data_IF_775418616470
#
_entry.id   IF_775418616470
#
_cell.length_a   1.000
_cell.length_b   1.000
_cell.length_c   1.000
_cell.angle_alpha   90.00
_cell.angle_beta   90.00
_cell.angle_gamma   90.00
#
_symmetry.space_group_name_H-M   'P 1'
#
loop_
_entity.id
_entity.type
_entity.pdbx_description
1 polymer ?
#
# COMPACT_ATOMS: atom_id res chain seq x y z
N UNK A 1 11.76 -1.67 24.92
CA UNK A 1 10.90 -0.81 23.90
C UNK A 1 11.43 -0.26 23.33
N UNK A 2 11.16 -0.75 21.99
CA UNK A 2 11.96 0.19 21.22
C UNK A 2 10.81 1.09 20.51
N UNK A 3 11.05 2.17 20.61
CA UNK A 3 10.27 3.13 20.12
C UNK A 3 9.50 3.18 18.99
N UNK A 4 10.32 2.41 17.90
CA UNK A 4 9.71 2.05 16.62
C UNK A 4 9.05 0.83 16.22
N UNK A 5 8.70 0.41 17.01
CA UNK A 5 7.82 -1.32 17.08
C UNK A 5 6.04 -0.41 16.60
N UNK A 6 5.78 0.58 17.49
CA UNK A 6 4.35 0.85 17.52
C UNK A 6 4.40 2.31 16.85
N UNK A 7 3.67 2.40 15.79
CA UNK A 7 3.89 3.74 15.53
C UNK A 7 2.60 4.79 16.09
N UNK A 8 3.09 5.95 16.10
CA UNK A 8 2.50 6.90 16.80
C UNK A 8 2.61 8.16 16.27
N UNK A 9 1.30 8.47 15.35
CA UNK A 9 1.15 9.41 14.27
C UNK A 9 0.31 10.58 15.62
N UNK A 10 -0.08 12.03 14.61
CA UNK A 10 -0.66 12.78 16.02
C UNK A 10 -2.63 12.54 15.19
N UNK A 11 -2.51 11.24 14.58
CA UNK A 11 -3.87 10.83 14.39
C UNK A 11 -4.63 9.24 14.93
N UNK A 12 -5.47 9.52 16.20
CA UNK A 12 -5.62 8.32 16.36
C UNK A 12 -6.25 6.95 15.46
N UNK A 13 -7.25 7.80 13.96
CA UNK A 13 -7.87 7.02 13.20
C UNK A 13 -6.38 6.19 12.49
N UNK A 14 -5.31 7.42 12.18
CA UNK A 14 -4.50 6.39 11.34
C UNK A 14 -3.75 5.45 12.07
N UNK A 15 -3.58 5.93 13.96
CA UNK A 15 -3.03 4.77 14.49
C UNK A 15 -3.55 3.79 14.82
N UNK A 16 -5.10 3.68 14.71
CA UNK A 16 -5.62 2.69 14.66
C UNK A 16 -5.97 2.17 13.43
N UNK A 17 -6.18 2.02 12.34
CA UNK A 17 -5.67 1.91 10.99
C UNK A 17 -4.85 0.46 10.88
N UNK A 18 -3.73 1.67 11.18
CA UNK A 18 -2.14 0.46 11.69
C UNK A 18 -2.37 -0.54 12.36
N UNK A 19 -2.27 -0.02 13.53
CA UNK A 19 -2.82 -1.18 14.60
C UNK A 19 -3.88 -2.82 14.14
N UNK A 20 -4.85 -2.39 13.24
CA UNK A 20 -5.69 -3.07 12.83
C UNK A 20 -5.17 -4.11 11.45
N UNK A 21 -4.29 -3.20 10.71
CA UNK A 21 -3.21 -4.39 9.51
C UNK A 21 -2.03 -4.86 10.01
N UNK A 22 -1.57 -4.50 11.43
CA UNK A 22 -0.71 -4.95 12.37
C UNK A 22 -1.39 -6.75 12.36
N UNK A 23 -2.40 -6.23 13.46
CA UNK A 23 -3.09 -7.91 14.00
C UNK A 23 -3.21 -8.38 12.77
N UNK A 24 -3.83 -8.07 12.04
CA UNK A 24 -4.41 -8.92 10.46
C UNK A 24 -3.08 -9.08 10.03
N UNK A 25 -1.95 -9.05 9.75
CA UNK A 25 -0.56 -9.62 9.10
C UNK A 25 0.07 -10.50 10.42
N UNK A 26 -0.54 -10.19 11.37
CA UNK A 26 0.06 -11.39 12.85
C UNK A 26 -0.28 -12.54 12.62
N UNK A 27 -2.20 -12.62 12.60
CA UNK A 27 -2.96 -13.43 12.76
C UNK A 27 -2.81 -14.52 11.08
N UNK A 28 -2.46 -13.88 9.88
CA UNK A 28 -2.17 -14.66 8.93
C UNK A 28 -0.91 -14.82 8.87
N UNK A 29 0.30 -15.10 10.23
CA UNK A 29 1.69 -15.30 9.71
C UNK A 29 2.20 -14.58 8.81
N UNK A 30 2.01 -13.67 8.69
CA UNK A 30 3.06 -12.74 7.40
C UNK A 30 4.62 -12.27 8.46
N UNK A 31 5.55 -12.54 7.74
CA UNK A 31 6.80 -12.32 8.10
C UNK A 31 7.27 -11.06 7.70
N UNK A 32 8.73 -10.28 8.11
CA UNK A 32 9.22 -8.75 7.95
C UNK A 32 9.18 -8.81 5.92
N UNK A 33 9.63 -9.60 5.63
CA UNK A 33 9.86 -9.03 3.83
C UNK A 33 8.20 -9.19 3.19
N UNK A 34 7.57 -9.82 4.08
CA UNK A 34 6.25 -9.99 3.41
C UNK A 34 5.40 -8.53 3.82
N UNK A 35 5.35 -8.85 5.15
CA UNK A 35 4.69 -7.42 5.75
C UNK A 35 5.08 -6.22 4.98
N UNK A 36 6.33 -5.82 4.43
CA UNK A 36 6.96 -5.00 3.73
C UNK A 36 6.38 -4.72 2.23
N UNK A 37 6.26 -5.72 1.77
CA UNK A 37 5.46 -5.77 0.08
C UNK A 37 3.98 -5.30 0.46
N UNK A 38 3.25 -5.93 1.70
CA UNK A 38 2.07 -5.53 2.00
C UNK A 38 1.82 -3.71 2.28
N UNK A 39 2.43 -3.20 2.77
CA UNK A 39 2.39 -2.32 2.75
C UNK A 39 2.70 -1.55 1.60
N UNK A 40 4.02 -1.72 1.27
CA UNK A 40 3.39 -1.17 -0.79
C UNK A 40 2.78 -1.70 -1.25
N UNK A 41 1.92 -2.71 -1.30
CA UNK A 41 0.61 -2.42 -2.13
C UNK A 41 -0.38 -1.58 -1.58
N UNK A 42 -0.28 -1.04 -0.34
CA UNK A 42 -1.63 -0.10 0.39
C UNK A 42 -1.15 0.82 -0.75
N UNK A 43 -0.18 1.84 -0.48
CA UNK A 43 0.87 2.56 -1.32
C UNK A 43 0.66 2.90 -2.60
N UNK A 44 0.26 1.84 -3.43
CA UNK A 44 0.02 1.52 -4.78
C UNK A 44 -1.22 1.78 -4.94
N UNK A 45 -2.13 1.29 -3.86
CA UNK A 45 -3.70 1.83 -4.02
C UNK A 45 -3.73 3.06 -4.19
N UNK A 46 -3.56 3.84 -2.73
CA UNK A 46 -3.53 5.26 -2.78
C UNK A 46 -3.74 6.00 -3.98
N UNK A 47 -2.12 5.70 -4.79
CA UNK A 47 -1.61 6.19 -5.93
C UNK A 47 -2.83 5.70 -7.13
N UNK A 48 -3.04 4.67 -7.22
CA UNK A 48 -4.11 4.55 -8.08
C UNK A 48 -5.57 4.94 -7.51
N UNK A 49 -6.03 5.17 -6.70
CA UNK A 49 -7.17 5.60 -6.25
C UNK A 49 -6.90 7.56 -6.64
N UNK A 50 -6.18 8.02 -6.37
CA UNK A 50 -5.68 9.27 -6.70
C UNK A 50 -5.68 9.56 -8.74
N UNK A 51 -4.89 8.55 -8.96
CA UNK A 51 -5.58 8.46 -11.23
C UNK A 51 -6.30 8.42 -11.05
N UNK A 52 -7.56 7.55 -10.56
CA UNK A 52 -9.03 7.59 -10.62
C UNK A 52 -9.98 8.74 -10.89
N UNK A 53 -9.61 9.50 -9.56
CA UNK A 53 -10.05 10.67 -8.72
C UNK A 53 -9.53 12.07 -10.37
N UNK A 54 -8.43 11.27 -11.09
CA UNK A 54 -7.69 12.52 -12.05
C UNK A 54 -8.33 11.77 -13.53
N UNK A 55 -9.51 11.30 -13.50
CA UNK A 55 -9.92 10.44 -14.92
C UNK A 55 -9.14 9.08 -15.49
N UNK A 56 -7.96 9.07 -14.96
CA UNK A 56 -7.13 7.91 -15.42
C UNK A 56 -7.87 6.72 -14.38
N UNK A 57 -9.00 5.93 -15.71
CA UNK A 57 -9.28 5.16 -15.44
C UNK A 57 -9.10 3.68 -15.22
N UNK A 58 -7.96 4.14 -16.28
CA UNK A 58 -7.14 2.64 -16.41
C UNK A 58 -5.98 2.39 -15.21
N UNK A 59 -5.85 2.96 -14.15
CA UNK A 59 -4.79 3.15 -12.70
C UNK A 59 -2.95 3.01 -13.76
N UNK A 60 -2.45 3.66 -14.03
CA UNK A 60 -1.49 3.49 -14.87
C UNK A 60 -0.59 2.87 -14.24
N UNK A 61 -0.66 3.01 -12.28
CA UNK A 61 0.72 2.81 -11.50
C UNK A 61 0.72 0.97 -11.70
N UNK A 62 -0.33 0.26 -12.00
CA UNK A 62 -0.60 -1.01 -12.08
C UNK A 62 -0.07 -1.66 -12.70
N UNK A 63 0.56 -0.68 -14.19
CA UNK A 63 1.55 -0.78 -15.17
C UNK A 63 2.27 -1.54 -14.57
N UNK A 64 3.10 -1.03 -13.88
CA UNK A 64 4.15 -0.99 -13.33
C UNK A 64 4.98 -2.01 -12.48
N UNK A 65 3.85 -2.92 -12.20
CA UNK A 65 3.52 -4.17 -11.28
C UNK A 65 4.04 -5.39 -12.39
N UNK A 66 5.50 -5.83 -12.57
CA UNK A 66 5.70 -7.14 -13.57
C UNK A 66 5.10 -8.55 -12.56
N UNK A 67 3.77 -8.90 -13.42
CA UNK A 67 3.21 -9.81 -12.85
C UNK A 67 3.88 -11.08 -12.93
N UNK A 68 4.88 -11.57 -13.77
CA UNK A 68 5.70 -12.15 -14.09
C UNK A 68 6.74 -12.62 -13.19
N UNK A 69 6.82 -11.57 -12.17
CA UNK A 69 7.44 -11.53 -11.16
C UNK A 69 8.35 -10.07 -10.83
N UNK A 70 8.87 -9.85 -9.86
CA UNK A 70 9.73 -8.70 -9.42
C UNK A 70 11.01 -9.08 -8.45
N UNK A 71 12.16 -8.44 -8.85
CA UNK A 71 13.14 -9.44 -7.81
C UNK A 71 13.39 -8.01 -6.77
N UNK A 72 14.09 -7.52 -5.82
CA UNK A 72 14.25 -6.65 -4.89
C UNK A 72 14.26 -5.03 -5.39
N UNK A 73 15.10 -5.21 -6.40
CA UNK A 73 15.61 -3.91 -6.91
C UNK A 73 14.62 -3.63 -7.46
N UNK A 74 13.74 -4.46 -8.42
CA UNK A 74 12.71 -3.48 -9.08
C UNK A 74 11.57 -2.84 -8.30
N UNK A 75 11.15 -3.53 -7.24
CA UNK A 75 10.83 -3.05 -5.77
C UNK A 75 10.87 -1.95 -5.35
N UNK A 76 12.14 -2.16 -5.42
CA UNK A 76 13.00 -0.51 -4.67
C UNK A 76 12.32 0.23 -5.85
N UNK A 77 12.63 0.35 -7.09
CA UNK A 77 12.25 1.43 -8.51
C UNK A 77 10.57 1.49 -7.88
N UNK A 78 9.80 0.66 -7.78
CA UNK A 78 8.71 0.78 -7.95
C UNK A 78 8.01 1.03 -6.55
N UNK A 79 8.86 1.16 -5.47
CA UNK A 79 8.66 2.49 -4.15
C UNK A 79 8.95 3.60 -4.39
N UNK A 80 10.10 3.63 -5.50
CA UNK A 80 10.46 4.97 -5.49
C UNK A 80 9.56 5.82 -6.28
N UNK A 81 9.09 5.13 -7.49
CA UNK A 81 7.86 5.84 -8.45
C UNK A 81 6.69 6.07 -7.49
N UNK A 82 6.08 5.61 -6.67
CA UNK A 82 4.78 5.20 -5.40
C UNK A 82 5.04 6.65 -4.98
N UNK A 83 6.16 6.56 -4.53
CA UNK A 83 6.02 8.17 -3.54
C UNK A 83 6.48 8.98 -4.18
N UNK A 84 7.25 9.40 -5.47
CA UNK A 84 7.13 10.06 -6.22
C UNK A 84 5.37 10.90 -6.59
N UNK A 85 4.82 9.63 -7.23
CA UNK A 85 3.12 10.00 -7.31
C UNK A 85 2.49 9.94 -6.39
N UNK A 86 2.66 10.02 -5.20
CA UNK A 86 1.86 10.31 -3.76
C UNK A 86 2.58 11.85 -3.89
N UNK A 87 3.68 12.03 -3.69
CA UNK A 87 3.41 13.81 -3.78
C UNK A 87 3.11 14.59 -5.31
N UNK A 88 3.15 13.97 -6.58
CA UNK A 88 2.29 14.52 -7.35
C UNK A 88 1.27 14.66 -7.46
N UNK A 89 0.06 13.81 -6.48
CA UNK A 89 -1.25 13.86 -6.73
C UNK A 89 -2.09 14.61 -5.54
N UNK A 90 -0.75 15.55 -4.76
CA UNK A 90 -1.12 15.85 -3.09
C UNK A 90 -1.37 14.76 -2.09
N UNK A 91 -1.06 13.21 -2.40
CA UNK A 91 -1.50 12.30 -1.55
C UNK A 91 -0.51 11.81 -0.43
N UNK A 92 0.58 12.92 0.12
CA UNK A 92 1.57 12.22 1.08
C UNK A 92 0.94 12.78 2.45
N UNK A 93 -0.14 11.97 2.89
CA UNK A 93 -1.15 12.42 4.01
C UNK A 93 -0.40 12.06 5.09
N UNK A 94 -0.82 12.01 6.24
CA UNK A 94 -0.40 10.99 7.55
C UNK A 94 -0.73 9.88 7.35
N UNK A 95 -1.43 9.63 6.86
CA UNK A 95 -1.60 8.12 6.66
C UNK A 95 -0.68 7.57 5.60
N UNK A 96 -0.48 8.00 4.52
CA UNK A 96 0.65 7.57 3.69
C UNK A 96 1.77 7.63 3.91
N UNK A 97 2.11 8.76 4.64
CA UNK A 97 3.75 8.70 5.62
C UNK A 97 3.64 7.57 6.81
N UNK A 98 2.65 7.07 7.81
CA UNK A 98 2.10 6.26 8.73
C UNK A 98 2.73 4.52 7.55
N UNK A 99 2.23 4.40 6.51
CA UNK A 99 2.34 3.53 5.90
C UNK A 99 3.95 3.76 4.90
N UNK A 100 4.69 4.33 4.19
CA UNK A 100 5.34 4.75 3.93
C UNK A 100 6.46 4.14 5.48
N UNK A 101 6.26 4.96 6.38
CA UNK A 101 6.57 4.04 8.00
C UNK A 101 7.14 2.78 8.04
N UNK A 102 5.77 2.10 8.13
CA UNK A 102 5.75 0.86 8.39
C UNK A 102 6.50 -0.47 7.00
N UNK A 103 6.44 0.60 5.68
CA UNK A 103 7.36 -0.53 4.58
C UNK A 103 8.57 -0.34 5.30
N UNK A 104 8.90 0.81 5.22
CA UNK A 104 10.83 0.91 5.70
C UNK A 104 10.98 0.19 6.84
N UNK A 105 10.47 0.25 8.13
CA UNK A 105 10.64 -0.95 9.25
C UNK A 105 10.91 -1.77 8.69
N UNK A 106 9.56 -2.51 7.67
CA UNK A 106 10.31 -3.98 7.53
C UNK A 106 10.72 -4.34 6.79
N UNK A 107 11.14 -3.54 5.58
CA UNK A 107 11.91 -3.79 4.33
C UNK A 107 13.67 -3.79 5.07
N UNK A 108 13.76 -2.47 5.96
CA UNK A 108 15.04 -3.09 6.75
C UNK A 108 16.06 -1.95 5.50
N UNK A 109 17.14 -2.11 5.86
CA UNK A 109 18.07 -1.25 5.32
C UNK A 109 18.64 -2.25 4.37
N UNK A 110 19.31 -1.55 3.02
CA UNK A 110 19.99 -2.39 2.05
C UNK A 110 20.96 -3.68 2.38
N UNK A 111 21.51 -4.00 3.79
CA UNK A 111 21.77 -5.09 4.53
C UNK A 111 21.28 -5.98 4.91
N UNK A 112 19.25 -6.02 4.87
CA UNK A 112 18.56 -6.99 5.41
C UNK A 112 18.66 -8.33 4.64
N UNK A 113 18.13 -9.28 5.17
CA UNK A 113 18.18 -10.88 4.59
C UNK A 113 16.56 -10.92 3.81
N UNK A 114 17.01 -10.81 2.36
CA UNK A 114 15.54 -10.33 1.53
C UNK A 114 15.49 -12.16 1.21
N UNK A 115 14.40 -12.78 1.92
CA UNK A 115 13.80 -14.03 1.75
C UNK A 115 12.97 -14.23 1.10
N UNK A 116 12.80 -13.57 0.17
CA UNK A 116 11.17 -13.54 -0.97
C UNK A 116 11.88 -13.76 -2.47
N UNK A 117 11.42 -14.92 -2.96
CA UNK A 117 11.35 -14.71 -4.75
C UNK A 117 10.41 -13.88 -5.17
N UNK A 118 11.04 -13.85 -6.50
CA UNK A 118 10.17 -12.98 -7.53
C UNK A 118 8.70 -12.64 -7.85
N UNK A 119 8.07 -13.83 -7.18
CA UNK A 119 6.86 -13.91 -7.76
C UNK A 119 5.96 -14.10 -6.28
N UNK A 120 6.58 -14.49 -5.05
CA UNK A 120 6.13 -13.71 -3.57
C UNK A 120 6.34 -12.64 -3.74
N UNK A 121 7.15 -11.47 -4.31
CA UNK A 121 7.02 -10.27 -4.05
C UNK A 121 6.26 -9.53 -4.37
N UNK A 122 5.60 -9.57 -5.63
CA UNK A 122 4.07 -10.00 -6.25
C UNK A 122 3.11 -10.02 -5.89
N UNK A 123 2.79 -11.63 -5.69
CA UNK A 123 1.88 -11.54 -4.72
C UNK A 123 1.37 -11.06 -3.11
N UNK A 124 2.81 -10.36 -2.54
CA UNK A 124 2.59 -9.97 -1.08
C UNK A 124 2.29 -8.42 -1.62
N UNK A 125 2.61 -7.79 -2.62
CA UNK A 125 2.21 -6.82 -2.55
C UNK A 125 0.88 -6.40 -3.63
N UNK A 126 0.17 -7.61 -4.31
CA UNK A 126 -1.23 -7.75 -5.24
C UNK A 126 -1.79 -7.92 -3.35
N UNK A 127 -1.63 -8.51 -2.22
CA UNK A 127 -2.06 -8.64 -0.86
C UNK A 127 -2.93 -7.50 -0.28
N UNK A 128 -1.62 -7.03 0.16
CA UNK A 128 -1.96 -5.53 0.08
C UNK A 128 -2.79 -4.16 -0.68
N UNK A 129 -2.60 -4.09 -1.77
CA UNK A 129 -3.42 -3.22 -2.98
C UNK A 129 -4.63 -4.01 -2.47
N UNK A 130 -5.55 -5.48 -2.49
CA UNK A 130 -6.55 -6.05 -2.27
C UNK A 130 -6.99 -5.69 -1.28
N UNK A 131 -6.41 -5.60 -0.06
CA UNK A 131 -6.45 -5.35 1.05
C UNK A 131 -7.62 -3.92 1.34
N UNK A 132 -6.83 -3.04 0.49
CA UNK A 132 -7.56 -2.07 0.68
C UNK A 132 -8.80 -1.83 0.14
N UNK A 133 -9.31 -2.63 -1.30
CA UNK A 133 -10.54 -3.52 -1.85
C UNK A 133 -11.64 -3.34 -0.22
N UNK A 134 -11.65 -4.27 0.19
CA UNK A 134 -12.37 -4.53 1.52
C UNK A 134 -12.41 -3.88 2.91
N UNK A 135 -11.39 -2.73 2.85
CA UNK A 135 -11.26 -1.98 4.57
C UNK A 135 -11.14 -0.30 3.67
N UNK A 136 -12.15 -0.02 4.79
CA UNK A 136 -12.16 1.94 4.78
C UNK A 136 -10.55 2.39 4.90
N UNK A 137 -10.18 3.58 4.43
CA UNK A 137 -9.08 3.66 4.48
C UNK A 137 -9.63 5.34 5.75
N UNK A 138 -8.87 5.97 6.18
CA UNK A 138 -9.06 6.59 7.70
C UNK A 138 -9.10 8.11 7.14
N UNK A 139 -8.40 8.59 5.70
CA UNK A 139 -8.23 9.78 5.17
C UNK A 139 -9.09 9.56 3.78
N UNK A 140 -9.69 9.13 3.90
CA UNK A 140 -11.34 8.72 2.37
C UNK A 140 -11.74 9.47 2.40
N UNK A 141 -11.65 10.33 1.48
CA UNK A 141 -12.73 11.25 0.83
C UNK A 141 -13.92 11.75 0.34
N UNK A 142 -15.21 12.50 0.17
CA UNK A 142 -16.20 12.02 -0.22
C UNK A 142 -15.79 11.77 -1.25
N UNK A 143 -15.32 12.37 -2.38
CA UNK A 143 -14.85 12.12 -4.15
C UNK A 143 -14.34 10.81 -4.26
N UNK A 144 -13.53 10.18 -3.14
CA UNK A 144 -13.04 8.89 -3.27
C UNK A 144 -13.90 8.10 -2.98
N UNK A 145 -15.08 8.40 -1.82
CA UNK A 145 -16.20 7.09 -1.99
C UNK A 145 -17.16 7.18 -2.91
N UNK A 146 -17.57 8.23 -3.61
CA UNK A 146 -17.93 8.18 -4.83
C UNK A 146 -17.74 7.46 -6.09
N UNK A 147 -16.16 7.80 -6.07
CA UNK A 147 -15.67 7.31 -7.42
C UNK A 147 -15.16 5.89 -7.21
N UNK A 148 -15.73 5.13 -5.81
CA UNK A 148 -15.88 3.86 -5.59
C UNK A 148 -16.62 3.15 -5.98
N UNK A 149 -17.71 3.72 -5.33
CA UNK A 149 -19.30 3.48 -5.78
C UNK A 149 -19.66 3.08 -7.26
N UNK A 150 -18.84 4.38 -7.88
CA UNK A 150 -19.15 4.21 -9.37
C UNK A 150 -18.41 2.89 -9.92
N UNK A 151 -16.95 2.97 -9.73
CA UNK A 151 -16.37 1.37 -10.00
C UNK A 151 -16.97 0.24 -9.42
N UNK A 152 -17.42 0.20 -8.61
CA UNK A 152 -17.87 -1.09 -8.38
C UNK A 152 -19.41 -1.66 -8.70
N UNK A 153 -20.25 -0.53 -9.63
CA UNK A 153 -21.83 -0.62 -9.99
C UNK A 153 -21.41 -1.22 -11.25
N UNK A 154 -19.99 -0.35 -12.15
CA UNK A 154 -19.74 -0.42 -13.21
C UNK A 154 -19.43 -2.11 -13.71
N UNK A 155 -18.71 -2.60 -12.55
CA UNK A 155 -18.04 -3.96 -12.56
C UNK A 155 -19.40 -4.85 -12.47
N UNK A 156 -20.03 -4.63 -11.77
CA UNK A 156 -21.57 -5.52 -11.31
C UNK A 156 -22.50 -5.31 -12.53
N UNK A 157 -22.25 -4.54 -13.77
CA UNK A 157 -23.12 -4.44 -15.08
C UNK A 157 -22.32 -5.42 -16.19
N UNK A 158 -21.10 -6.14 -16.27
CA UNK A 158 -20.95 -6.58 -17.06
C UNK A 158 -20.75 -8.26 -16.85
#
# INVERSE_FOLDING_TARGET
>A
DNIMDKINTPSDKVNSSIDNMEKFLDKQGFDRNEKSMFYLGILINRVAMAQVLKEHRTKPILKKIQFQGMNQKEVYRLYQDVAEKLRQYDRMTIFSEAIMNRFHYYYGTHRSVWTLDDHANVFYIMAGYSYMVGSKVPDLTEEEEEANKQLTENSSEE
#
